data_IF_139088727437
#
_entry.id   IF_139088727437
#
_cell.length_a   1.000
_cell.length_b   1.000
_cell.length_c   1.000
_cell.angle_alpha   90.00
_cell.angle_beta   90.00
_cell.angle_gamma   90.00
#
_symmetry.space_group_name_H-M   'P 1'
#
loop_
_entity.id
_entity.type
_entity.pdbx_description
1 polymer ?
#
# COMPACT_ATOMS: atom_id res chain seq x y z
N UNK A 1 3.68 -0.09 6.42
CA UNK A 1 5.24 -0.61 7.48
C UNK A 1 5.92 -1.51 6.39
N UNK A 2 7.23 -1.86 6.11
CA UNK A 2 7.68 -3.14 5.73
C UNK A 2 7.94 -3.71 7.00
N UNK A 3 7.68 -5.22 7.22
CA UNK A 3 7.78 -5.45 8.86
C UNK A 3 9.41 -6.34 8.96
N UNK A 4 10.26 -6.47 7.73
CA UNK A 4 11.09 -6.89 7.61
C UNK A 4 12.50 -5.98 7.95
N UNK A 5 12.44 -4.86 7.41
CA UNK A 5 13.63 -3.52 6.77
C UNK A 5 13.17 -2.61 8.41
N UNK A 6 11.66 -2.69 8.89
CA UNK A 6 11.17 -1.73 9.50
C UNK A 6 10.87 -0.53 9.03
N UNK A 7 11.01 -0.18 7.59
CA UNK A 7 10.65 1.17 6.62
C UNK A 7 9.34 1.30 6.79
N UNK A 8 8.88 2.87 6.88
CA UNK A 8 7.32 3.16 7.24
C UNK A 8 7.15 4.67 6.07
N UNK A 9 6.06 4.08 5.28
CA UNK A 9 5.99 5.41 4.69
C UNK A 9 4.66 5.92 4.77
N UNK A 10 5.01 7.85 5.36
CA UNK A 10 3.65 8.16 6.11
C UNK A 10 2.89 8.97 5.05
N UNK A 11 1.82 8.86 4.57
CA UNK A 11 0.92 10.16 3.59
C UNK A 11 -0.09 10.68 4.47
N UNK A 12 0.14 11.91 4.51
CA UNK A 12 -1.24 12.84 5.42
C UNK A 12 -2.37 13.02 4.16
N UNK A 13 -3.43 12.20 4.54
CA UNK A 13 -4.52 11.97 3.46
C UNK A 13 -5.52 13.46 4.25
N UNK A 14 -6.01 13.88 3.17
CA UNK A 14 -6.81 14.70 3.49
C UNK A 14 -8.13 14.35 4.12
N UNK A 15 -8.67 13.39 2.74
CA UNK A 15 -9.81 12.71 3.31
C UNK A 15 -9.81 10.89 3.06
N UNK A 16 -10.26 10.21 3.83
CA UNK A 16 -9.97 8.35 4.57
C UNK A 16 -10.28 7.91 2.98
N UNK A 17 -10.94 8.15 1.89
CA UNK A 17 -10.99 8.18 0.72
C UNK A 17 -9.37 7.85 -0.23
N UNK A 18 -9.29 8.86 0.31
CA UNK A 18 -7.44 8.93 -0.69
C UNK A 18 -6.88 8.02 -0.32
N UNK A 19 -7.02 6.96 0.52
CA UNK A 19 -6.00 6.04 0.80
C UNK A 19 -5.42 4.94 -0.19
N UNK A 20 -6.50 4.40 -0.70
CA UNK A 20 -6.53 3.52 -2.26
C UNK A 20 -5.16 3.77 -3.28
N UNK A 21 -5.59 5.12 -3.41
CA UNK A 21 -4.48 5.76 -4.47
C UNK A 21 -2.88 6.06 -3.78
N UNK A 22 -3.18 6.24 -2.60
CA UNK A 22 -1.72 6.43 -2.34
C UNK A 22 -0.98 4.79 -2.18
N UNK A 23 -1.64 3.93 -1.47
CA UNK A 23 -1.53 2.42 -1.84
C UNK A 23 -1.00 1.94 -3.01
N UNK A 24 -2.00 2.16 -3.86
CA UNK A 24 -1.42 2.16 -5.54
C UNK A 24 -0.45 2.90 -5.96
N UNK A 25 -0.03 3.53 -5.62
CA UNK A 25 1.28 4.84 -5.67
C UNK A 25 2.64 4.23 -5.44
N UNK A 26 2.13 3.72 -3.84
CA UNK A 26 3.14 2.85 -2.64
C UNK A 26 3.97 1.83 -3.82
N UNK A 27 2.33 0.63 -4.24
CA UNK A 27 2.85 -0.45 -4.50
C UNK A 27 3.91 -0.41 -5.72
N UNK A 28 3.71 0.56 -7.01
CA UNK A 28 4.11 0.76 -8.12
C UNK A 28 6.18 1.40 -7.61
N UNK A 29 6.44 1.98 -6.79
CA UNK A 29 7.04 2.65 -6.57
C UNK A 29 8.26 1.43 -5.36
N UNK A 30 7.46 0.56 -4.83
CA UNK A 30 8.35 -0.47 -4.28
C UNK A 30 8.38 -1.12 -5.30
N UNK A 31 8.01 -1.44 -6.42
CA UNK A 31 8.22 -2.32 -7.69
C UNK A 31 9.32 -1.97 -8.39
N UNK A 32 9.21 -0.42 -8.61
CA UNK A 32 10.76 -0.34 -9.18
C UNK A 32 12.15 -0.31 -8.32
N UNK A 33 11.67 0.05 -6.73
CA UNK A 33 12.54 -0.08 -5.85
C UNK A 33 13.39 -1.30 -5.57
N UNK A 34 12.59 -1.78 -4.99
CA UNK A 34 13.11 -3.14 -4.65
C UNK A 34 12.51 -4.59 -5.86
N UNK A 35 13.12 -4.31 -6.93
CA UNK A 35 12.95 -5.60 -7.99
C UNK A 35 13.17 -6.76 -7.53
N UNK A 36 14.34 -6.94 -6.85
CA UNK A 36 14.64 -8.18 -5.99
C UNK A 36 13.55 -8.76 -5.15
N UNK A 37 13.05 -8.07 -4.52
CA UNK A 37 11.85 -8.28 -3.70
C UNK A 37 10.42 -8.15 -3.67
N UNK A 38 9.50 -9.26 -3.95
CA UNK A 38 8.39 -8.93 -4.23
C UNK A 38 7.23 -8.92 -3.00
N UNK A 39 6.81 -7.64 -3.23
CA UNK A 39 5.82 -7.58 -1.97
C UNK A 39 4.68 -8.51 -2.06
N UNK A 40 4.83 -9.82 -1.25
CA UNK A 40 3.90 -10.52 -1.74
C UNK A 40 2.17 -10.22 -0.49
N UNK A 41 2.11 -9.61 0.55
CA UNK A 41 0.99 -9.72 1.31
C UNK A 41 1.05 -8.17 1.86
N UNK A 42 -0.22 -7.27 2.07
CA UNK A 42 -0.58 -6.27 2.59
C UNK A 42 -1.54 -6.41 3.84
N UNK A 43 -1.09 -6.37 4.68
CA UNK A 43 -2.08 -6.03 5.93
C UNK A 43 -3.22 -4.65 6.35
N UNK A 44 -4.33 -5.07 6.33
CA UNK A 44 -4.82 -3.75 6.76
C UNK A 44 -6.37 -4.27 7.70
N UNK A 45 -6.89 -3.48 8.67
CA UNK A 45 -7.82 -3.93 9.65
C UNK A 45 -9.20 -3.97 9.32
N UNK A 46 -9.39 -3.88 7.92
CA UNK A 46 -10.55 -4.21 7.30
C UNK A 46 -11.42 -3.07 6.97
N UNK A 47 -10.70 -2.18 7.59
CA UNK A 47 -11.72 -0.91 6.62
C UNK A 47 -11.84 -0.28 4.93
N UNK A 48 -13.73 -0.10 4.93
CA UNK A 48 -13.77 0.04 3.41
C UNK A 48 -12.73 0.74 2.40
N UNK A 49 -12.39 1.26 2.40
CA UNK A 49 -11.19 2.03 1.44
C UNK A 49 -10.20 0.99 1.11
N UNK A 50 -10.14 -0.17 1.98
CA UNK A 50 -8.86 -1.58 2.01
C UNK A 50 -9.28 -2.36 1.23
N UNK A 51 -10.85 -2.81 1.82
CA UNK A 51 -11.54 -4.06 0.94
C UNK A 51 -11.93 -3.32 -0.38
N UNK A 52 -11.92 -2.54 -0.46
CA UNK A 52 -12.92 -1.99 -1.90
C UNK A 52 -11.56 -3.04 -3.21
N UNK A 53 -12.57 -3.80 -4.09
CA UNK A 53 -12.12 -4.26 -5.13
C UNK A 53 -11.28 -3.24 -6.05
N UNK A 54 -11.07 -2.18 -5.86
CA UNK A 54 -10.31 -1.32 -6.36
C UNK A 54 -8.67 -1.71 -6.12
N UNK A 55 -8.48 -2.62 -5.12
CA UNK A 55 -6.72 -2.80 -4.59
C UNK A 55 -6.39 -4.48 -5.13
N UNK A 56 -8.07 -4.91 -5.46
CA UNK A 56 -7.35 -6.69 -5.79
C UNK A 56 -7.23 -6.40 -7.20
N UNK A 57 -6.74 -5.17 -8.06
CA UNK A 57 -6.99 -5.33 -9.95
C UNK A 57 -5.09 -5.44 -9.88
N UNK A 58 -4.42 -5.40 -9.52
CA UNK A 58 -3.12 -5.29 -9.72
C UNK A 58 -2.47 -6.18 -9.35
#
# INVERSE_FOLDING_TARGET
MDEYSRCTWVYPLQHKGGACQHIRQLKLKLGKQVKKYNVLIFHADGGGEFVSNELNGV
#
